data_IF_329955177691
#
_entry.id   IF_329955177691
#
_cell.length_a   1.000
_cell.length_b   1.000
_cell.length_c   1.000
_cell.angle_alpha   90.00
_cell.angle_beta   90.00
_cell.angle_gamma   90.00
#
_symmetry.space_group_name_H-M   'P 1'
#
loop_
_entity.id
_entity.type
_entity.pdbx_description
1 polymer ?
#
# COMPACT_ATOMS: atom_id res chain seq x y z
N UNK A 1 22.53 13.11 18.69
CA UNK A 1 23.01 14.00 16.85
C UNK A 1 23.57 15.53 17.15
N UNK A 2 24.70 15.90 16.14
CA UNK A 2 25.01 17.28 16.27
C UNK A 2 23.54 18.71 15.32
N UNK A 3 22.69 18.62 15.78
CA UNK A 3 21.52 19.53 15.09
C UNK A 3 20.76 18.90 14.12
N UNK A 4 20.18 18.75 13.17
CA UNK A 4 19.84 18.61 12.03
C UNK A 4 20.13 17.73 11.55
N UNK A 5 19.60 16.68 11.05
CA UNK A 5 20.26 15.71 9.66
C UNK A 5 19.81 16.28 8.77
N UNK A 6 21.57 16.68 8.16
CA UNK A 6 20.75 17.55 6.57
C UNK A 6 20.60 15.96 5.43
N UNK A 7 20.81 14.90 5.76
CA UNK A 7 20.52 14.11 4.76
C UNK A 7 18.92 13.55 4.43
N UNK A 8 18.02 14.14 5.88
CA UNK A 8 16.65 13.44 6.18
C UNK A 8 16.21 15.02 5.17
N UNK A 9 16.94 16.08 5.10
CA UNK A 9 16.32 17.34 4.00
C UNK A 9 16.67 16.61 2.23
N UNK A 10 16.73 16.13 2.07
CA UNK A 10 17.17 15.50 1.17
C UNK A 10 16.02 14.17 0.73
N UNK A 11 15.94 13.61 1.53
CA UNK A 11 14.87 12.57 1.69
C UNK A 11 13.82 12.90 1.36
N UNK A 12 12.78 12.66 -0.02
CA UNK A 12 11.30 12.81 -0.43
C UNK A 12 11.32 14.35 -1.36
N UNK A 13 12.77 14.97 -1.31
CA UNK A 13 12.93 16.23 -1.75
C UNK A 13 12.72 16.18 -3.62
N UNK A 14 11.99 14.58 -4.02
CA UNK A 14 11.31 14.77 -5.52
C UNK A 14 12.28 14.92 -6.59
N UNK A 15 14.08 15.39 -6.66
CA UNK A 15 14.94 16.33 -7.13
C UNK A 15 14.98 17.90 -7.13
N UNK A 16 14.29 18.40 -6.46
CA UNK A 16 14.29 19.78 -6.23
C UNK A 16 15.49 20.58 -5.47
N UNK A 17 16.04 19.80 -5.18
CA UNK A 17 17.06 19.86 -4.35
C UNK A 17 18.13 19.43 -5.24
N UNK A 18 18.35 18.93 -6.15
CA UNK A 18 19.40 18.74 -7.16
C UNK A 18 19.80 17.43 -7.45
N UNK A 19 20.66 17.17 -7.82
CA UNK A 19 20.97 15.15 -8.67
C UNK A 19 22.07 14.76 -7.82
N UNK A 20 21.65 13.01 -7.08
CA UNK A 20 22.52 12.62 -6.10
C UNK A 20 23.46 11.87 -7.45
N UNK A 21 24.93 12.19 -7.11
CA UNK A 21 26.09 11.58 -7.75
C UNK A 21 26.89 10.68 -7.21
N UNK A 22 26.80 10.76 -5.86
CA UNK A 22 27.37 9.48 -4.99
C UNK A 22 26.91 9.43 -3.96
N UNK A 23 26.68 8.46 -2.97
CA UNK A 23 26.09 7.79 -2.21
C UNK A 23 26.60 6.61 -1.29
N UNK A 24 26.83 6.69 0.03
CA UNK A 24 27.66 5.56 0.83
C UNK A 24 26.33 4.61 1.50
N UNK A 25 26.13 3.46 1.13
CA UNK A 25 25.28 2.99 1.55
C UNK A 25 25.81 2.06 2.77
N UNK A 26 24.84 1.29 3.53
CA UNK A 26 25.13 0.78 4.70
C UNK A 26 24.52 -0.66 4.06
N UNK A 27 25.41 -1.68 3.70
CA UNK A 27 24.85 -3.22 3.30
C UNK A 27 24.71 -3.93 4.29
N UNK A 28 23.56 -5.26 4.57
CA UNK A 28 23.81 -6.39 5.60
C UNK A 28 24.07 -7.56 4.38
N UNK A 29 24.51 -8.77 5.50
CA UNK A 29 24.85 -9.93 5.05
C UNK A 29 23.73 -10.56 4.39
N UNK A 30 24.12 -11.55 3.16
CA UNK A 30 22.97 -12.45 2.59
C UNK A 30 22.06 -13.12 3.90
N UNK A 31 20.89 -13.05 3.41
CA UNK A 31 19.87 -14.24 4.41
C UNK A 31 20.24 -15.48 4.18
N UNK A 32 20.60 -16.04 5.37
CA UNK A 32 20.84 -17.79 5.25
C UNK A 32 19.30 -18.50 4.55
N UNK A 33 18.42 -17.51 4.93
CA UNK A 33 17.26 -18.63 4.73
C UNK A 33 15.91 -17.07 4.50
N UNK A 34 15.28 -17.05 3.50
CA UNK A 34 13.59 -16.42 3.43
C UNK A 34 12.63 -17.48 4.05
N UNK A 35 11.30 -17.08 3.94
CA UNK A 35 10.11 -18.08 4.34
C UNK A 35 8.77 -17.06 3.99
N UNK A 36 7.85 -17.11 3.39
CA UNK A 36 6.81 -16.61 3.77
C UNK A 36 5.79 -17.57 3.64
N UNK A 37 4.43 -17.25 4.59
CA UNK A 37 3.47 -17.68 5.08
C UNK A 37 2.40 -17.14 4.71
N UNK A 38 1.06 -17.78 4.10
CA UNK A 38 -0.08 -17.29 4.28
C UNK A 38 -1.54 -17.63 5.07
N UNK A 39 -1.81 -16.43 5.79
CA UNK A 39 -2.95 -17.05 6.80
C UNK A 39 -4.09 -16.44 6.25
N UNK A 40 -5.46 -16.73 6.73
CA UNK A 40 -6.76 -16.88 6.18
C UNK A 40 -7.59 -16.55 7.71
N UNK A 41 -8.03 -14.83 7.85
CA UNK A 41 -8.74 -14.72 8.98
C UNK A 41 -10.09 -14.80 8.75
N UNK A 42 -10.97 -14.64 9.66
CA UNK A 42 -12.48 -14.61 9.40
C UNK A 42 -13.26 -13.30 8.98
N UNK A 43 -12.29 -12.53 9.15
CA UNK A 43 -12.75 -11.16 9.02
C UNK A 43 -11.45 -10.20 9.13
N UNK A 44 -11.97 -8.40 8.75
CA UNK A 44 -11.02 -7.46 8.39
C UNK A 44 -10.54 -7.25 9.61
N UNK A 45 -11.46 -7.11 10.55
CA UNK A 45 -10.88 -6.36 12.53
C UNK A 45 -9.96 -7.39 12.88
N UNK A 46 -10.23 -9.11 13.05
CA UNK A 46 -9.17 -9.76 12.82
C UNK A 46 -8.15 -9.83 12.62
N UNK A 47 -8.04 -9.91 11.31
CA UNK A 47 -6.78 -9.68 10.22
C UNK A 47 -6.02 -8.59 10.77
N UNK A 48 -6.50 -7.33 11.36
CA UNK A 48 -6.13 -5.95 11.85
C UNK A 48 -5.31 -5.94 13.03
N UNK A 49 -6.07 -7.24 13.76
CA UNK A 49 -5.60 -6.94 14.99
C UNK A 49 -4.36 -8.04 15.31
N UNK A 50 -4.67 -8.76 14.07
CA UNK A 50 -3.32 -10.25 14.05
C UNK A 50 -2.31 -9.34 13.78
N UNK A 51 -2.27 -8.86 12.92
CA UNK A 51 -1.34 -7.58 12.37
C UNK A 51 -0.45 -6.64 12.78
N UNK A 52 -1.31 -6.15 13.89
CA UNK A 52 -0.75 -4.72 14.87
C UNK A 52 0.09 -5.75 15.92
N UNK A 53 -0.92 -6.77 16.70
CA UNK A 53 -0.01 -7.01 17.50
C UNK A 53 0.91 -8.00 17.10
N UNK A 54 1.43 -8.84 16.22
CA UNK A 54 2.55 -8.85 15.97
C UNK A 54 4.08 -8.30 15.87
N UNK A 55 3.69 -6.66 15.37
CA UNK A 55 3.97 -5.67 15.08
C UNK A 55 4.50 -5.09 16.38
N UNK A 56 3.59 -4.78 17.18
CA UNK A 56 3.74 -4.23 18.25
C UNK A 56 4.26 -5.09 19.59
N UNK A 57 4.19 -6.27 19.24
CA UNK A 57 4.87 -7.49 20.22
C UNK A 57 6.55 -7.69 19.67
N UNK A 58 7.13 -6.69 18.22
CA UNK A 58 8.26 -7.11 17.89
C UNK A 58 8.75 -8.54 17.86
N UNK A 59 7.50 -9.38 17.32
CA UNK A 59 8.05 -10.15 16.24
C UNK A 59 8.51 -9.99 15.19
N UNK A 60 9.87 -10.23 14.60
CA UNK A 60 11.01 -10.33 13.71
C UNK A 60 10.51 -10.59 12.39
N UNK A 61 9.33 -10.41 11.93
CA UNK A 61 9.01 -10.01 10.59
C UNK A 61 9.63 -9.17 9.52
N UNK A 62 10.03 -9.53 8.42
CA UNK A 62 10.61 -8.84 7.21
C UNK A 62 9.30 -8.28 6.47
N UNK A 63 8.19 -8.66 6.38
CA UNK A 63 6.97 -8.11 5.82
C UNK A 63 6.00 -8.59 6.28
N UNK A 64 5.03 -7.64 6.19
CA UNK A 64 3.19 -8.16 6.63
C UNK A 64 2.42 -7.56 5.52
N UNK A 65 1.29 -8.30 5.05
CA UNK A 65 0.54 -8.02 4.03
C UNK A 65 -1.12 -8.24 4.37
N UNK A 66 -1.30 -7.19 4.84
CA UNK A 66 -3.13 -7.74 4.73
C UNK A 66 -3.71 -7.71 3.85
N UNK A 67 -4.54 -8.41 2.95
CA UNK A 67 -5.62 -7.88 2.04
C UNK A 67 -7.11 -7.74 2.72
N UNK A 68 -7.64 -7.31 2.30
CA UNK A 68 -8.99 -6.37 2.54
C UNK A 68 -10.02 -7.89 1.73
N UNK A 69 -11.50 -8.57 2.10
CA UNK A 69 -12.06 -9.30 1.62
C UNK A 69 -12.19 -9.07 -0.30
N UNK A 70 -12.23 -7.79 -0.53
CA UNK A 70 -12.16 -7.89 -1.92
C UNK A 70 -11.01 -8.14 -2.61
N UNK A 71 -9.81 -7.91 -2.33
CA UNK A 71 -8.63 -8.03 -2.94
C UNK A 71 -8.32 -9.22 -3.01
N UNK A 72 -8.50 -10.30 -1.59
CA UNK A 72 -8.20 -11.73 -1.02
C UNK A 72 -8.79 -12.46 -2.49
N UNK A 73 -10.27 -12.34 -2.51
CA UNK A 73 -11.08 -12.94 -3.42
C UNK A 73 -10.53 -12.52 -5.37
N UNK A 74 -10.21 -10.93 -5.01
CA UNK A 74 -9.90 -11.23 -6.60
C UNK A 74 -8.05 -11.49 -6.39
N UNK A 75 -7.21 -11.81 -5.98
CA UNK A 75 -5.93 -12.40 -5.89
C UNK A 75 -6.15 -13.77 -6.32
N UNK A 76 -6.77 -14.45 -5.13
CA UNK A 76 -7.06 -15.93 -5.40
C UNK A 76 -7.24 -16.04 -6.82
N UNK A 77 -8.15 -15.52 -7.46
CA UNK A 77 -9.33 -16.03 -8.71
C UNK A 77 -8.23 -15.71 -9.83
N UNK A 78 -7.56 -14.35 -9.86
CA UNK A 78 -6.28 -13.93 -10.50
C UNK A 78 -5.08 -14.92 -11.04
N UNK A 79 -4.82 -15.41 -9.10
CA UNK A 79 -3.91 -16.38 -9.44
C UNK A 79 -4.29 -17.76 -10.26
N UNK A 80 -5.60 -18.34 -10.26
CA UNK A 80 -6.06 -19.76 -10.70
C UNK A 80 -6.19 -19.43 -11.74
N UNK A 81 -5.97 -18.60 -12.52
CA UNK A 81 -6.32 -17.91 -13.77
C UNK A 81 -7.26 -18.74 -14.02
N UNK A 82 -7.15 -19.48 -15.54
CA UNK A 82 -8.86 -20.36 -16.00
C UNK A 82 -9.23 -21.58 -15.47
N UNK A 83 -8.36 -22.28 -14.31
CA UNK A 83 -8.77 -23.19 -13.71
C UNK A 83 -8.27 -22.78 -12.55
N UNK A 84 -10.25 -22.71 -11.36
CA UNK A 84 -10.42 -21.97 -10.49
C UNK A 84 -10.56 -23.71 -9.36
N UNK A 85 -10.71 -24.29 -9.99
CA UNK A 85 -10.67 -25.68 -8.75
C UNK A 85 -10.03 -25.71 -7.37
N UNK A 86 -8.67 -25.56 -7.49
CA UNK A 86 -8.20 -24.91 -6.26
C UNK A 86 -8.38 -23.93 -5.34
N UNK A 87 -9.44 -22.89 -6.19
CA UNK A 87 -9.76 -21.77 -5.24
C UNK A 87 -10.87 -22.58 -4.62
N UNK A 88 -11.88 -23.14 -5.20
CA UNK A 88 -13.52 -23.70 -4.57
C UNK A 88 -13.01 -24.40 -3.59
N UNK A 89 -11.80 -25.49 -3.88
CA UNK A 89 -11.21 -26.57 -2.65
C UNK A 89 -10.67 -25.30 -1.57
N UNK A 90 -10.63 -24.53 -1.56
CA UNK A 90 -9.81 -23.74 -0.43
C UNK A 90 -10.74 -23.18 0.44
N UNK A 91 -11.87 -22.30 -0.61
CA UNK A 91 -12.93 -21.59 0.23
C UNK A 91 -14.33 -22.58 1.04
N UNK A 92 -13.75 -23.81 0.38
CA UNK A 92 -14.28 -25.11 1.09
C UNK A 92 -14.24 -25.38 2.24
N UNK A 93 -12.58 -25.61 2.09
CA UNK A 93 -11.97 -26.01 3.90
C UNK A 93 -11.72 -24.89 4.56
N UNK A 94 -12.27 -23.59 4.27
CA UNK A 94 -12.14 -22.54 4.83
C UNK A 94 -13.42 -21.93 5.50
N UNK A 95 -14.39 -22.54 4.75
CA UNK A 95 -15.24 -22.17 4.97
C UNK A 95 -16.13 -23.59 6.36
N UNK A 96 -15.54 -25.08 6.33
CA UNK A 96 -15.23 -25.81 7.33
C UNK A 96 -14.64 -25.19 8.70
N UNK A 97 -13.73 -24.03 8.33
CA UNK A 97 -13.15 -23.69 9.81
C UNK A 97 -14.00 -22.55 10.04
N UNK A 98 -14.89 -21.91 9.57
CA UNK A 98 -15.80 -20.68 10.11
C UNK A 98 -15.23 -19.76 9.16
N UNK A 99 -14.27 -19.81 8.03
CA UNK A 99 -13.79 -18.63 7.45
C UNK A 99 -14.55 -18.69 6.59
N UNK A 100 -15.77 -17.59 5.88
CA UNK A 100 -16.79 -17.52 5.36
C UNK A 100 -16.02 -16.43 4.01
N UNK A 101 -17.57 -15.35 3.41
CA UNK A 101 -17.14 -14.68 2.30
C UNK A 101 -16.55 -13.26 2.77
N UNK A 102 -16.34 -13.25 4.07
CA UNK A 102 -15.48 -11.82 4.24
C UNK A 102 -13.95 -12.28 5.24
N UNK A 103 -13.63 -13.18 4.30
CA UNK A 103 -12.42 -13.59 4.27
C UNK A 103 -11.26 -12.46 3.97
N UNK A 104 -10.24 -12.66 4.97
CA UNK A 104 -8.82 -11.79 4.56
C UNK A 104 -7.89 -12.71 4.55
N UNK A 105 -6.86 -12.44 3.85
CA UNK A 105 -5.87 -12.80 3.64
C UNK A 105 -4.17 -12.11 3.56
N UNK A 106 -3.86 -12.63 4.89
CA UNK A 106 -2.38 -11.82 5.29
C UNK A 106 -1.11 -12.95 5.09
N UNK A 107 -0.11 -11.96 4.29
CA UNK A 107 1.13 -12.80 3.84
C UNK A 107 1.92 -12.44 4.91
N UNK A 108 2.75 -13.13 5.27
CA UNK A 108 4.05 -12.66 6.47
C UNK A 108 5.37 -13.27 6.27
N UNK A 109 6.44 -12.52 6.13
CA UNK A 109 7.32 -13.01 5.43
C UNK A 109 8.43 -12.89 6.69
N UNK A 110 9.51 -14.28 6.92
CA UNK A 110 10.67 -13.73 7.43
C UNK A 110 11.79 -14.34 7.31
N UNK A 111 13.04 -13.06 7.10
CA UNK A 111 14.45 -13.63 6.18
C UNK A 111 15.59 -13.06 7.44
N UNK A 112 16.76 -14.03 7.33
CA UNK A 112 17.71 -14.02 8.71
C UNK A 112 18.55 -15.04 8.19
N UNK A 113 19.02 -15.15 9.19
CA UNK A 113 19.77 -16.78 10.14
C UNK A 113 18.31 -18.00 10.24
N UNK A 114 18.94 -19.42 9.90
CA UNK A 114 17.51 -20.16 10.08
C UNK A 114 16.97 -20.08 11.64
N UNK A 115 17.96 -19.76 12.53
CA UNK A 115 17.35 -19.87 13.68
C UNK A 115 16.48 -18.62 13.81
N UNK A 116 16.82 -17.67 13.57
CA UNK A 116 16.10 -16.45 13.76
C UNK A 116 14.84 -16.67 13.26
N UNK A 117 14.88 -16.95 11.55
CA UNK A 117 13.67 -17.28 11.04
C UNK A 117 12.46 -18.34 11.39
N UNK A 118 13.33 -19.80 12.09
CA UNK A 118 12.26 -20.64 12.78
C UNK A 118 11.46 -19.61 13.75
N UNK A 119 12.05 -19.37 14.95
CA UNK A 119 12.36 -18.51 15.83
C UNK A 119 10.61 -17.73 15.49
N UNK A 120 10.75 -16.99 14.75
CA UNK A 120 9.94 -15.48 14.13
C UNK A 120 8.40 -16.14 13.46
N UNK A 121 9.34 -16.94 12.98
CA UNK A 121 8.05 -18.00 11.69
C UNK A 121 6.67 -18.58 12.74
N UNK A 122 7.21 -19.46 14.08
CA UNK A 122 6.68 -20.10 14.79
C UNK A 122 5.61 -19.01 15.90
N UNK A 123 6.61 -18.00 16.36
CA UNK A 123 5.74 -17.00 17.32
C UNK A 123 4.27 -16.64 16.54
N UNK A 124 4.90 -15.95 15.09
CA UNK A 124 3.83 -16.00 14.13
C UNK A 124 2.68 -16.49 13.62
N UNK A 125 2.80 -18.20 13.55
CA UNK A 125 1.78 -18.79 13.35
C UNK A 125 0.96 -19.15 14.80
N UNK A 126 1.63 -19.05 15.91
CA UNK A 126 1.05 -19.37 17.21
C UNK A 126 -0.33 -18.45 17.46
N UNK A 127 0.48 -16.99 17.43
CA UNK A 127 -0.34 -15.64 17.74
C UNK A 127 -1.50 -16.01 16.78
N UNK A 128 -1.30 -15.98 15.07
CA UNK A 128 -2.46 -16.04 14.37
C UNK A 128 -2.97 -16.99 14.73
N UNK A 129 -2.83 -18.25 14.88
CA UNK A 129 -3.96 -19.39 15.34
C UNK A 129 -4.37 -19.16 16.49
N UNK A 130 -4.02 -18.49 17.70
CA UNK A 130 -5.11 -18.22 18.54
C UNK A 130 -5.76 -17.19 18.77
N UNK A 131 -5.92 -16.36 17.71
CA UNK A 131 -7.06 -15.51 16.49
C UNK A 131 -7.61 -16.30 16.07
N UNK A 132 -7.57 -17.34 15.76
CA UNK A 132 -8.75 -18.25 14.49
C UNK A 132 -7.89 -17.99 13.35
N UNK A 133 -6.73 -17.75 13.01
CA UNK A 133 -6.41 -17.95 11.59
C UNK A 133 -5.97 -19.16 11.29
N UNK A 134 -6.19 -19.57 9.63
CA UNK A 134 -6.03 -20.39 9.09
C UNK A 134 -4.81 -20.23 8.24
N UNK A 135 -3.60 -21.32 8.34
CA UNK A 135 -2.55 -21.21 7.80
C UNK A 135 -2.94 -21.94 6.51
N UNK A 136 -2.57 -21.27 5.26
CA UNK A 136 -2.18 -21.99 3.97
C UNK A 136 -1.24 -23.10 4.07
N UNK A 137 -1.49 -24.60 3.41
CA UNK A 137 -0.60 -25.49 3.55
C UNK A 137 -0.47 -25.65 1.92
N UNK A 138 -1.41 -24.84 0.92
CA UNK A 138 -0.90 -25.16 -0.13
C UNK A 138 0.07 -24.77 -1.18
N UNK A 139 1.00 -23.98 -0.71
CA UNK A 139 2.40 -22.81 -0.72
C UNK A 139 1.90 -21.20 -1.32
N UNK A 140 0.81 -20.77 -1.42
CA UNK A 140 0.52 -19.85 -1.31
C UNK A 140 1.59 -18.98 -1.25
N UNK A 141 2.20 -18.80 -0.16
CA UNK A 141 3.13 -17.34 0.42
C UNK A 141 4.04 -17.95 -0.58
N UNK A 142 4.76 -18.68 -0.94
CA UNK A 142 6.07 -19.31 -1.98
C UNK A 142 5.79 -18.79 -3.11
N UNK A 143 4.47 -18.92 -3.65
CA UNK A 143 3.88 -18.44 -5.13
C UNK A 143 3.70 -16.95 -4.99
N UNK A 144 3.77 -16.24 -3.75
CA UNK A 144 3.27 -15.20 -3.70
C UNK A 144 4.60 -14.27 -3.65
N UNK A 145 5.86 -15.35 -2.97
CA UNK A 145 7.22 -14.31 -3.39
C UNK A 145 7.53 -14.25 -4.47
N UNK A 146 7.36 -15.72 -5.47
CA UNK A 146 7.93 -15.72 -6.79
C UNK A 146 6.79 -14.65 -7.61
N UNK A 147 6.25 -14.42 -7.32
CA UNK A 147 5.20 -13.50 -8.24
C UNK A 147 5.41 -12.01 -7.91
N UNK A 148 5.81 -11.68 -6.30
CA UNK A 148 5.45 -10.74 -6.33
C UNK A 148 5.52 -9.40 -7.00
N UNK A 149 6.67 -8.94 -8.12
CA UNK A 149 7.12 -8.46 -8.99
C UNK A 149 6.61 -8.10 -10.10
N UNK A 150 5.60 -9.24 -10.49
CA UNK A 150 5.05 -9.09 -11.64
C UNK A 150 3.91 -8.42 -11.91
N UNK A 151 2.80 -8.02 -10.67
CA UNK A 151 2.08 -7.23 -10.95
C UNK A 151 1.99 -5.90 -11.90
N UNK A 152 3.36 -5.15 -11.66
CA UNK A 152 3.26 -4.18 -12.26
C UNK A 152 2.98 -4.30 -13.75
N UNK A 153 3.58 -5.41 -14.50
CA UNK A 153 2.84 -5.48 -16.20
C UNK A 153 1.44 -6.13 -16.15
N UNK A 154 0.60 -5.99 -15.10
CA UNK A 154 -0.32 -6.08 -15.49
C UNK A 154 -1.14 -5.25 -16.01
N UNK A 155 -0.89 -3.93 -16.32
CA UNK A 155 -0.75 -2.30 -16.95
C UNK A 155 -1.44 -2.63 -18.19
N UNK A 156 -0.28 -3.35 -18.60
CA UNK A 156 -0.13 -3.00 -20.10
C UNK A 156 -1.44 -4.32 -20.69
N UNK A 157 -1.35 -5.41 -20.12
CA UNK A 157 -2.93 -6.11 -20.80
C UNK A 157 -4.49 -5.40 -20.23
N UNK A 158 -4.40 -4.76 -19.28
CA UNK A 158 -5.49 -4.62 -18.82
C UNK A 158 -5.44 -3.52 -19.77
N UNK A 159 -4.54 -2.59 -20.24
CA UNK A 159 -4.55 -1.15 -20.80
C UNK A 159 -4.81 -1.38 -22.55
N UNK A 160 -4.94 -3.14 -23.22
CA UNK A 160 -5.27 -3.10 -24.04
C UNK A 160 -6.78 -3.45 -24.09
N UNK A 161 -7.08 -3.97 -23.33
CA UNK A 161 -8.78 -4.35 -22.95
C UNK A 161 -9.08 -2.86 -22.62
N UNK A 162 -8.67 -1.66 -22.51
CA UNK A 162 -9.43 -0.22 -22.35
C UNK A 162 -9.57 -0.53 -21.19
N UNK A 163 -8.69 -0.90 -19.93
CA UNK A 163 -8.88 -0.46 -18.35
C UNK A 163 -7.60 0.40 -17.96
N UNK A 164 -7.66 1.23 -17.16
CA UNK A 164 -6.45 1.74 -16.62
C UNK A 164 -6.94 1.18 -15.03
N UNK A 165 -5.20 1.41 -14.34
CA UNK A 165 -5.22 0.71 -12.88
C UNK A 165 -4.35 1.53 -12.62
N UNK A 166 -4.82 2.45 -11.61
CA UNK A 166 -3.69 3.02 -10.54
C UNK A 166 -4.20 2.63 -9.37
N UNK A 167 -3.23 3.34 -8.28
CA UNK A 167 -2.89 3.09 -6.69
C UNK A 167 -2.76 4.21 -6.33
N UNK A 168 -3.46 4.53 -4.63
CA UNK A 168 -3.12 5.68 -3.90
C UNK A 168 -2.62 4.52 -2.64
N UNK A 169 -1.25 5.36 -1.68
CA UNK A 169 -1.31 5.02 -0.65
C UNK A 169 -0.87 5.82 0.89
N UNK A 170 -1.65 5.78 1.67
CA UNK A 170 -1.11 6.35 2.76
C UNK A 170 -0.78 5.92 4.03
N UNK A 171 -0.63 6.24 5.00
CA UNK A 171 -0.34 5.68 6.34
C UNK A 171 -0.77 6.71 7.27
N UNK A 172 -1.44 5.81 8.34
CA UNK A 172 -2.29 6.38 9.59
C UNK A 172 -2.25 5.82 10.78
N UNK A 173 -2.67 6.13 12.10
CA UNK A 173 -2.34 5.38 13.38
C UNK A 173 -3.87 4.75 13.54
N UNK A 174 -3.06 3.33 13.94
CA UNK A 174 -4.31 2.62 13.91
C UNK A 174 -5.46 2.55 14.27
N UNK A 175 -5.97 3.49 15.23
CA UNK A 175 -7.04 3.71 15.69
C UNK A 175 -8.00 4.52 14.34
N UNK A 176 -7.04 4.95 13.50
CA UNK A 176 -8.36 5.22 12.11
C UNK A 176 -8.05 4.38 11.18
N UNK A 177 -6.94 3.21 10.77
CA UNK A 177 -7.19 2.35 10.01
C UNK A 177 -8.31 1.56 9.18
N UNK A 178 -9.03 1.10 9.99
CA UNK A 178 -10.54 0.27 9.24
C UNK A 178 -11.62 1.34 8.91
N UNK A 179 -11.42 3.04 9.37
CA UNK A 179 -12.43 3.83 9.25
C UNK A 179 -11.91 4.57 7.73
N UNK A 180 -10.90 5.08 8.17
CA UNK A 180 -10.20 5.68 6.79
C UNK A 180 -10.27 5.03 5.37
N UNK A 181 -10.30 2.80 5.59
CA UNK A 181 -9.80 2.25 4.78
C UNK A 181 -10.89 2.03 3.97
N UNK A 182 -12.22 2.03 4.81
CA UNK A 182 -13.39 2.13 4.17
C UNK A 182 -13.72 3.55 3.85
N UNK A 183 -13.81 4.53 3.56
CA UNK A 183 -13.99 5.73 3.36
C UNK A 183 -13.48 6.12 2.12
N UNK A 184 -12.15 5.94 2.17
CA UNK A 184 -11.58 5.75 0.90
C UNK A 184 -11.76 5.15 0.11
N UNK A 185 -12.08 4.04 0.18
CA UNK A 185 -12.52 2.94 -0.92
C UNK A 185 -14.10 3.03 -1.53
N UNK A 186 -14.66 3.64 -0.61
CA UNK A 186 -16.26 4.16 -0.90
C UNK A 186 -16.43 5.50 -1.78
N UNK A 187 -15.23 6.52 -1.18
CA UNK A 187 -15.19 7.68 -2.22
C UNK A 187 -14.67 7.41 -3.66
N UNK A 188 -13.73 6.44 -3.70
CA UNK A 188 -13.36 5.88 -4.75
C UNK A 188 -14.43 4.95 -5.93
N UNK A 189 -14.76 3.92 -5.21
CA UNK A 189 -16.06 3.44 -5.77
C UNK A 189 -17.73 4.19 -6.63
N UNK A 190 -17.99 5.24 -5.63
CA UNK A 190 -19.06 6.12 -5.96
C UNK A 190 -18.46 7.81 -7.23
N UNK A 191 -17.31 7.65 -6.98
CA UNK A 191 -17.00 8.93 -7.56
C UNK A 191 -17.17 9.11 -9.11
N UNK A 192 -17.51 7.87 -9.93
CA UNK A 192 -17.58 7.81 -11.23
C UNK A 192 -19.14 7.48 -11.71
N UNK A 193 -20.13 7.60 -10.46
CA UNK A 193 -21.67 7.05 -10.45
C UNK A 193 -22.58 7.87 -11.24
N UNK A 194 -22.21 9.18 -11.55
CA UNK A 194 -22.79 9.99 -12.63
C UNK A 194 -22.80 9.67 -14.00
N UNK A 195 -21.62 9.11 -14.41
CA UNK A 195 -21.10 8.40 -15.56
C UNK A 195 -21.77 7.00 -15.78
N UNK A 196 -22.10 6.36 -14.94
CA UNK A 196 -22.53 4.91 -14.83
C UNK A 196 -21.17 3.92 -14.65
N UNK A 197 -20.56 4.62 -14.70
CA UNK A 197 -18.86 3.77 -14.48
C UNK A 197 -18.68 3.19 -13.31
N UNK A 198 -18.56 1.88 -13.19
CA UNK A 198 -18.44 0.74 -12.08
C UNK A 198 -17.03 1.33 -11.98
N UNK A 199 -16.36 1.25 -10.83
CA UNK A 199 -15.01 1.06 -10.45
C UNK A 199 -14.59 -0.31 -9.46
N UNK A 200 -13.80 -0.79 -9.84
CA UNK A 200 -13.16 -1.96 -9.14
C UNK A 200 -12.11 -1.72 -7.92
N UNK A 201 -12.62 -1.31 -6.77
CA UNK A 201 -11.60 -1.04 -5.82
C UNK A 201 -10.97 -2.25 -4.35
N UNK A 202 -10.46 -2.07 -4.06
CA UNK A 202 -9.99 -2.93 -3.27
C UNK A 202 -8.82 -2.58 -2.28
N UNK A 203 -8.23 -3.29 -0.82
CA UNK A 203 -6.98 -2.17 -0.15
C UNK A 203 -6.48 -3.17 0.52
N UNK A 204 -5.12 -3.16 0.58
CA UNK A 204 -4.39 -3.89 1.41
C UNK A 204 -3.45 -2.87 2.57
N UNK A 205 -3.33 -3.59 3.54
CA UNK A 205 -1.93 -3.03 4.60
C UNK A 205 -0.91 -3.10 4.19
N UNK A 206 -0.06 -2.76 3.78
CA UNK A 206 1.35 -3.43 3.37
C UNK A 206 2.37 -2.85 4.15
N UNK A 207 3.03 -1.72 4.62
CA UNK A 207 3.51 -1.44 5.84
C UNK A 207 2.71 -1.26 7.27
N UNK A 208 3.02 -2.40 7.72
CA UNK A 208 2.68 -1.78 9.42
C UNK A 208 3.82 -1.76 10.22
N UNK A 209 3.19 -0.57 11.43
CA UNK A 209 4.36 0.10 12.02
C UNK A 209 3.78 0.09 13.40
N UNK A 210 4.24 0.07 14.34
CA UNK A 210 3.81 0.13 15.86
C UNK A 210 2.74 0.75 16.17
N UNK A 211 2.68 1.75 15.66
CA UNK A 211 1.66 3.25 15.55
C UNK A 211 0.39 2.73 14.62
N UNK A 212 0.91 2.69 13.57
CA UNK A 212 -0.26 2.67 12.55
C UNK A 212 0.13 2.01 11.29
N UNK A 213 -0.70 1.65 10.20
CA UNK A 213 -0.17 0.95 9.02
C UNK A 213 -0.36 2.33 7.91
N UNK A 214 0.23 1.99 6.80
CA UNK A 214 -0.34 2.05 5.49
C UNK A 214 -1.40 1.91 5.31
N UNK A 215 -1.75 2.52 4.18
CA UNK A 215 -3.34 1.90 3.28
C UNK A 215 -3.14 1.80 2.11
N UNK A 216 -2.87 0.66 1.39
CA UNK A 216 -2.72 0.66 -0.06
C UNK A 216 -4.05 0.79 -0.80
N UNK A 217 -4.94 1.13 -1.47
CA UNK A 217 -5.99 1.51 -2.20
C UNK A 217 -5.38 1.31 -3.98
N UNK A 218 -5.70 0.37 -4.46
CA UNK A 218 -5.42 -0.27 -5.94
C UNK A 218 -7.26 0.14 -6.73
N UNK A 219 -7.78 0.42 -8.02
CA UNK A 219 -8.35 1.09 -8.50
C UNK A 219 -8.38 0.66 -9.82
N UNK A 220 -9.71 -0.05 -10.65
CA UNK A 220 -9.40 -0.15 -11.91
C UNK A 220 -10.43 0.21 -12.17
N UNK A 221 -10.91 0.92 -13.79
CA UNK A 221 -11.84 1.92 -14.30
C UNK A 221 -12.14 1.55 -15.68
N UNK A 222 -12.84 1.68 -16.43
CA UNK A 222 -12.77 1.59 -18.26
C UNK A 222 -12.09 3.33 -18.70
N UNK A 223 -11.22 3.20 -19.55
CA UNK A 223 -10.74 4.54 -20.23
C UNK A 223 -12.11 5.44 -20.74
N UNK A 224 -12.91 4.43 -21.41
CA UNK A 224 -14.56 5.48 -21.89
C UNK A 224 -13.90 5.23 -23.35
N UNK A 225 -14.37 6.35 -24.22
CA UNK A 225 -14.57 6.70 -25.23
C UNK A 225 -13.05 7.28 -26.06
N UNK A 226 -12.42 7.86 -25.16
CA UNK A 226 -11.53 8.87 -25.25
C UNK A 226 -10.23 8.65 -24.37
N UNK A 227 -9.39 9.05 -24.62
CA UNK A 227 -8.31 9.57 -23.30
C UNK A 227 -8.34 10.58 -22.50
N UNK A 228 -9.15 11.63 -23.05
CA UNK A 228 -9.82 12.88 -22.57
C UNK A 228 -10.67 12.40 -21.09
N UNK A 229 -11.62 11.75 -21.74
CA UNK A 229 -12.36 10.66 -20.73
C UNK A 229 -11.72 9.77 -19.42
N UNK A 230 -10.64 9.27 -20.07
CA UNK A 230 -9.95 8.29 -19.34
C UNK A 230 -9.06 9.42 -18.33
N UNK A 231 -8.66 10.52 -18.22
CA UNK A 231 -7.99 11.38 -17.91
C UNK A 231 -8.83 12.19 -16.99
N UNK A 232 -10.23 12.53 -17.37
CA UNK A 232 -10.81 13.38 -16.29
C UNK A 232 -11.41 12.12 -15.40
N UNK A 233 -11.79 10.93 -16.02
CA UNK A 233 -11.92 9.75 -14.67
C UNK A 233 -10.92 9.88 -13.57
N UNK A 234 -9.62 9.84 -14.18
CA UNK A 234 -8.66 9.26 -13.42
C UNK A 234 -8.32 10.59 -12.40
N UNK A 235 -8.49 11.94 -12.63
CA UNK A 235 -8.42 13.16 -11.99
C UNK A 235 -9.79 12.78 -11.27
N UNK A 236 -11.23 12.40 -11.36
CA UNK A 236 -12.32 12.19 -10.24
C UNK A 236 -11.93 11.41 -8.90
N UNK A 237 -11.11 10.24 -9.44
CA UNK A 237 -11.16 9.37 -8.53
C UNK A 237 -9.61 9.61 -7.98
N UNK A 238 -8.19 10.06 -8.43
CA UNK A 238 -7.97 10.86 -7.23
C UNK A 238 -8.09 11.96 -6.56
N UNK A 239 -9.12 12.68 -6.51
CA UNK A 239 -9.55 13.36 -5.87
C UNK A 239 -10.37 13.12 -5.24
N UNK A 240 -10.98 12.20 -5.10
CA UNK A 240 -11.94 11.59 -4.48
C UNK A 240 -11.02 10.83 -3.16
N UNK A 241 -10.48 10.22 -3.27
CA UNK A 241 -9.23 9.06 -2.80
C UNK A 241 -8.66 10.46 -1.92
N UNK A 242 -7.82 11.48 -1.97
CA UNK A 242 -7.45 12.06 -1.51
C UNK A 242 -8.00 12.81 -0.63
N UNK A 243 -8.76 13.30 -0.80
CA UNK A 243 -9.87 14.06 -0.02
C UNK A 243 -10.40 13.63 1.23
N UNK A 244 -10.32 12.15 1.25
CA UNK A 244 -10.54 11.59 2.56
C UNK A 244 -9.45 10.88 3.23
N UNK A 245 -8.17 10.70 2.65
CA UNK A 245 -6.58 11.03 3.37
C UNK A 245 -6.76 12.18 3.84
N UNK A 246 -7.18 13.66 3.53
CA UNK A 246 -6.78 14.47 4.27
C UNK A 246 -7.82 14.23 5.28
N UNK A 247 -9.46 14.10 5.13
CA UNK A 247 -10.21 14.07 5.86
C UNK A 247 -9.67 13.46 6.95
N UNK A 248 -9.03 12.17 6.96
CA UNK A 248 -8.81 11.67 8.42
C UNK A 248 -7.12 11.52 9.01
N UNK A 249 -6.42 12.84 8.28
CA UNK A 249 -5.28 13.31 8.35
C UNK A 249 -4.02 12.05 8.77
N UNK A 250 -4.33 11.60 7.08
CA UNK A 250 -3.35 10.08 6.95
C UNK A 250 -2.37 11.19 6.13
N UNK A 251 -1.29 10.48 5.87
CA UNK A 251 0.12 11.14 4.95
C UNK A 251 -0.32 11.10 3.58
N UNK A 252 -0.54 12.66 2.71
CA UNK A 252 -0.91 12.07 1.24
C UNK A 252 -0.54 11.59 0.29
N UNK A 253 0.72 10.72 0.75
CA UNK A 253 1.21 10.00 -0.13
C UNK A 253 2.20 9.59 0.86
N UNK A 254 2.29 8.27 1.09
CA UNK A 254 3.03 7.20 1.56
C UNK A 254 4.07 6.17 0.19
N UNK A 255 5.13 6.70 0.31
CA UNK A 255 6.54 5.55 -0.94
C UNK A 255 6.18 6.21 -2.45
N UNK A 256 4.69 7.37 -2.92
CA UNK A 256 4.71 6.93 -3.77
C UNK A 256 5.38 8.53 -4.42
N UNK A 257 5.77 9.12 -3.78
CA UNK A 257 6.11 10.42 -3.96
C UNK A 257 4.86 11.69 -3.66
N UNK A 258 4.67 12.66 -3.75
CA UNK A 258 3.99 13.79 -4.07
C UNK A 258 3.85 14.29 -5.30
N UNK A 259 4.87 14.50 -5.95
CA UNK A 259 4.51 14.92 -7.45
C UNK A 259 3.92 16.30 -7.95
N UNK A 260 3.21 15.89 -8.84
CA UNK A 260 2.16 17.26 -9.56
C UNK A 260 0.83 16.26 -8.89
N UNK A 261 0.58 15.14 -8.54
CA UNK A 261 -0.64 14.97 -8.27
C UNK A 261 -1.34 14.86 -6.58
N UNK A 262 -0.47 15.08 -6.02
CA UNK A 262 -0.64 15.35 -4.67
C UNK A 262 0.32 16.50 -3.89
N UNK A 263 0.61 17.44 -5.01
CA UNK A 263 0.98 18.47 -4.39
C UNK A 263 0.67 19.76 -3.83
N UNK A 264 -1.03 19.63 -4.05
CA UNK A 264 -1.72 20.88 -3.58
C UNK A 264 -2.58 20.32 -2.02
N UNK A 265 -2.55 19.52 -1.63
CA UNK A 265 -2.77 18.44 -0.64
C UNK A 265 -1.35 18.29 0.55
N UNK A 266 -0.45 18.74 0.13
CA UNK A 266 0.56 18.49 1.26
C UNK A 266 0.59 19.67 2.26
N UNK A 267 0.22 20.80 1.48
CA UNK A 267 -0.30 22.14 2.86
C UNK A 267 -0.71 21.06 4.07
N UNK A 268 -1.90 20.50 3.99
CA UNK A 268 -2.32 19.98 4.84
C UNK A 268 -1.89 19.23 6.10
N UNK A 269 -0.93 18.56 5.16
CA UNK A 269 -0.02 17.91 6.77
C UNK A 269 0.97 18.59 7.20
N UNK A 270 1.80 19.39 6.07
CA UNK A 270 3.07 20.10 6.64
C UNK A 270 2.64 21.28 7.28
N UNK A 271 1.60 22.12 7.22
CA UNK A 271 1.39 23.28 7.49
C UNK A 271 1.95 24.85 6.63
N UNK A 272 1.73 25.79 6.89
CA UNK A 272 1.98 26.22 6.28
C UNK A 272 3.79 26.87 6.46
N UNK A 273 4.14 26.58 7.51
CA UNK A 273 5.51 27.08 8.20
C UNK A 273 5.94 25.34 7.70
N UNK A 274 6.10 24.55 7.70
CA UNK A 274 6.39 23.27 7.17
C UNK A 274 6.35 23.49 5.44
N UNK A 275 5.56 23.93 4.71
CA UNK A 275 5.80 24.32 3.66
C UNK A 275 6.50 25.27 3.16
N UNK A 276 6.63 26.92 3.99
CA UNK A 276 7.83 27.49 3.94
C UNK A 276 9.21 27.36 4.25
N UNK A 277 9.43 26.55 4.83
CA UNK A 277 10.27 25.56 5.27
C UNK A 277 10.97 24.82 4.32
N UNK A 278 10.11 23.87 3.45
CA UNK A 278 10.22 22.95 2.15
C UNK A 278 10.91 23.97 1.08
N UNK A 279 10.42 25.41 0.59
CA UNK A 279 10.20 26.06 -0.27
C UNK A 279 11.91 26.79 0.02
N UNK A 280 12.38 27.28 1.11
CA UNK A 280 13.42 28.31 1.35
C UNK A 280 14.60 26.76 1.04
N UNK A 281 14.50 25.57 1.85
CA UNK A 281 15.33 24.70 1.03
C UNK A 281 15.52 24.62 -0.46
N UNK A 282 14.27 24.53 -1.19
CA UNK A 282 14.26 24.09 -2.47
C UNK A 282 15.08 25.43 -2.82
N UNK A 283 14.73 26.76 -2.82
CA UNK A 283 15.46 28.05 -3.57
C UNK A 283 16.85 27.85 -2.77
N UNK A 284 17.32 27.65 -1.45
CA UNK A 284 18.71 27.17 -1.49
C UNK A 284 19.95 26.80 -2.29
N UNK A 285 19.02 25.72 -2.58
CA UNK A 285 19.79 24.57 -3.44
C UNK A 285 19.74 24.89 -4.74
N UNK A 286 18.58 25.39 -5.37
CA UNK A 286 18.26 25.53 -6.93
C UNK A 286 17.82 27.04 -6.91
N UNK A 287 18.17 28.18 -6.27
CA UNK A 287 17.89 29.55 -7.15
C UNK A 287 17.44 29.98 -8.32
N UNK A 288 17.90 29.16 -9.23
CA UNK A 288 17.06 29.18 -10.85
C UNK A 288 15.95 28.55 -10.96
N UNK A 289 15.48 27.88 -10.33
CA UNK A 289 14.48 26.90 -10.02
C UNK A 289 14.16 25.88 -11.34
N UNK A 290 15.33 25.36 -11.38
CA UNK A 290 15.37 24.84 -12.72
C UNK A 290 15.56 22.45 -12.41
N UNK A 291 15.16 22.68 -11.03
CA UNK A 291 15.24 21.28 -10.44
C UNK A 291 14.34 21.03 -10.65
N UNK A 292 13.39 20.16 -11.52
CA UNK A 292 12.14 19.02 -11.22
C UNK A 292 11.20 20.46 -10.91
N UNK A 293 11.14 21.53 -11.88
CA UNK A 293 10.09 22.27 -11.48
C UNK A 293 8.80 22.03 -11.39
N UNK A 294 7.79 22.36 -10.59
CA UNK A 294 6.09 22.05 -10.55
C UNK A 294 6.13 20.63 -9.86
N UNK A 295 7.42 20.28 -8.70
CA UNK A 295 6.81 19.07 -7.70
C UNK A 295 6.61 19.25 -6.64
N UNK A 296 6.39 18.75 -5.90
CA UNK A 296 6.43 18.67 -4.05
C UNK A 296 5.72 19.92 -3.97
N UNK A 297 5.64 20.93 -4.02
CA UNK A 297 5.34 22.53 -3.36
C UNK A 297 4.34 22.53 -3.77
N UNK A 298 3.33 23.12 -3.03
CA UNK A 298 2.08 23.73 -3.66
C UNK A 298 2.09 24.87 -4.72
N UNK A 299 1.10 25.08 -5.99
CA UNK A 299 0.76 26.65 -6.98
C UNK A 299 1.14 27.52 -6.14
N UNK A 300 1.80 28.62 -6.01
CA UNK A 300 1.19 29.70 -5.67
C UNK A 300 0.05 30.13 -5.64
N UNK A 301 -1.02 30.12 -5.22
CA UNK A 301 -2.40 30.68 -5.15
C UNK A 301 -1.97 32.04 -5.47
N UNK A 302 -1.90 32.60 -6.58
CA UNK A 302 -2.28 33.76 -6.97
C UNK A 302 -3.29 34.69 -6.76
#
# INVERSE_FOLDING_TARGET
SAGPDVREMILGSEGRMGIITEVTLRITPLPEKEKFQVIFFPSWEIGISAARELIQQRVALSMVRLSNPLETTSLLYMGAGSDTSGVVALEELLSKKGIGEGKVMMTFGVTGSARHCNTAYQLALDHCSDLGGVADKSGLGENWAHGRFRAPYLRDPLGAEGYVVDTMETAIDWSKVSEAAENIEQAIRTALDDEGEQVHVYTHLSHVYGQGSSIYTTYLFRIGESYEQGMNRWMKLKKAGADQIVAHGGTISHQHGVGSDHKNYLTAEKGELGIAAINSLCEQFDPKGQMNPGKLLPDNKN
#
